data_IF_344870863534
#
_entry.id   IF_344870863534
#
_cell.length_a   1.000
_cell.length_b   1.000
_cell.length_c   1.000
_cell.angle_alpha   90.00
_cell.angle_beta   90.00
_cell.angle_gamma   90.00
#
_symmetry.space_group_name_H-M   'P 1'
#
loop_
_entity.id
_entity.type
_entity.pdbx_description
1 polymer ?
#
# COMPACT_ATOMS: atom_id res chain seq x y z
N UNK A 1 57.00 -8.00 -68.78
CA UNK A 1 56.48 -7.37 -68.45
C UNK A 1 55.18 -7.00 -69.55
N UNK A 2 54.01 -7.41 -68.28
CA UNK A 2 52.83 -6.60 -67.63
C UNK A 2 52.11 -7.19 -66.44
N UNK A 3 51.71 -7.07 -65.45
CA UNK A 3 50.64 -7.09 -64.48
C UNK A 3 49.51 -6.85 -65.07
N UNK A 4 48.68 -8.01 -64.66
CA UNK A 4 47.42 -8.19 -64.34
C UNK A 4 46.82 -7.69 -63.29
N UNK A 5 45.79 -6.57 -63.20
CA UNK A 5 45.46 -5.92 -61.51
C UNK A 5 44.31 -7.09 -61.32
N UNK A 6 43.93 -6.73 -59.59
CA UNK A 6 43.42 -7.41 -58.68
C UNK A 6 42.02 -7.17 -58.53
N UNK A 7 41.13 -7.51 -58.90
CA UNK A 7 39.78 -7.17 -58.30
C UNK A 7 39.48 -7.66 -56.37
N UNK A 8 39.51 -6.84 -56.13
CA UNK A 8 39.12 -6.73 -54.27
C UNK A 8 38.07 -6.94 -54.12
N UNK A 9 37.41 -7.84 -53.89
CA UNK A 9 36.51 -8.28 -53.37
C UNK A 9 35.82 -7.79 -51.79
N UNK A 10 34.77 -7.18 -51.53
CA UNK A 10 34.13 -6.66 -50.53
C UNK A 10 33.53 -8.24 -50.01
N UNK A 11 34.03 -8.31 -48.95
CA UNK A 11 32.97 -9.32 -47.73
C UNK A 11 32.30 -7.94 -46.22
N UNK A 12 31.43 -7.47 -46.78
CA UNK A 12 30.64 -6.98 -45.49
C UNK A 12 29.82 -8.21 -44.82
N UNK A 13 30.68 -8.11 -43.28
CA UNK A 13 30.25 -8.87 -42.33
C UNK A 13 28.91 -7.91 -41.91
N UNK A 14 27.97 -9.04 -41.90
CA UNK A 14 26.48 -8.90 -41.69
C UNK A 14 26.81 -8.43 -40.40
N UNK A 15 25.63 -7.84 -39.82
CA UNK A 15 25.81 -6.76 -38.36
C UNK A 15 25.51 -7.91 -37.29
N UNK A 16 26.29 -7.75 -36.39
CA UNK A 16 25.72 -8.25 -34.97
C UNK A 16 24.59 -7.35 -34.52
N UNK A 17 23.57 -8.16 -33.95
CA UNK A 17 22.00 -8.59 -33.50
C UNK A 17 22.96 -8.04 -32.03
N UNK A 18 22.57 -6.92 -31.45
CA UNK A 18 22.51 -6.31 -30.05
C UNK A 18 21.25 -7.14 -29.77
N UNK A 19 21.34 -7.75 -29.32
CA UNK A 19 20.04 -8.23 -28.60
C UNK A 19 19.99 -7.55 -27.07
N UNK A 20 19.69 -6.10 -27.04
CA UNK A 20 19.11 -5.32 -26.26
C UNK A 20 18.07 -5.90 -25.25
N UNK A 21 18.24 -7.18 -24.88
CA UNK A 21 17.37 -7.41 -23.61
C UNK A 21 17.64 -6.68 -22.95
N UNK A 22 16.67 -5.28 -22.36
CA UNK A 22 16.22 -4.86 -21.08
C UNK A 22 16.58 -5.31 -20.11
N UNK A 23 17.37 -5.54 -19.46
CA UNK A 23 17.73 -6.25 -18.24
C UNK A 23 16.76 -4.94 -17.23
N UNK A 24 15.70 -5.57 -16.94
CA UNK A 24 14.77 -4.93 -16.11
C UNK A 24 15.07 -5.00 -14.85
N UNK A 25 15.36 -3.32 -14.39
CA UNK A 25 16.23 -3.59 -13.03
C UNK A 25 15.86 -4.27 -11.65
N UNK A 26 17.17 -4.18 -10.91
CA UNK A 26 16.90 -5.39 -9.43
C UNK A 26 15.98 -4.89 -8.56
N UNK A 27 14.86 -3.70 -9.17
CA UNK A 27 13.73 -3.38 -8.19
C UNK A 27 13.13 -4.14 -7.95
N UNK A 28 12.11 -4.50 -6.25
CA UNK A 28 11.01 -5.27 -6.56
C UNK A 28 9.70 -4.46 -7.10
N UNK A 29 9.08 -4.69 -7.22
CA UNK A 29 7.59 -4.26 -7.09
C UNK A 29 7.38 -3.45 -5.78
N UNK A 30 6.88 -2.32 -5.79
CA UNK A 30 6.08 -1.44 -4.21
C UNK A 30 4.93 -2.27 -3.93
N UNK A 31 5.00 -2.28 -3.31
CA UNK A 31 3.40 -2.28 -2.51
C UNK A 31 3.35 -1.65 -0.87
N UNK A 32 2.30 -0.57 -1.62
CA UNK A 32 1.88 0.64 -0.64
C UNK A 32 1.18 -0.14 0.23
N UNK A 33 1.33 -0.11 1.45
CA UNK A 33 0.59 -0.02 3.09
C UNK A 33 -0.20 1.11 3.58
N UNK A 34 -1.28 1.43 3.37
CA UNK A 34 -1.92 2.95 3.98
C UNK A 34 -2.77 2.80 5.18
N UNK A 35 -2.82 3.94 5.79
CA UNK A 35 -4.49 3.98 6.47
C UNK A 35 -4.88 4.89 5.98
N UNK A 36 -6.52 4.53 5.59
CA UNK A 36 -7.68 5.69 5.06
C UNK A 36 -6.89 7.42 5.50
N UNK A 37 -7.16 8.14 4.85
CA UNK A 37 -6.72 9.80 5.01
C UNK A 37 -5.39 9.75 5.12
N UNK A 38 -4.28 9.38 4.86
CA UNK A 38 -3.13 9.28 5.09
C UNK A 38 -2.18 10.66 4.06
N UNK A 39 -2.50 11.01 3.17
CA UNK A 39 -2.57 11.48 1.93
C UNK A 39 -1.82 10.35 0.88
N UNK A 40 -2.30 9.38 0.82
CA UNK A 40 -1.29 8.32 0.18
C UNK A 40 -1.81 8.11 -1.35
N UNK A 41 -2.95 9.18 -1.70
CA UNK A 41 -3.73 9.01 -3.29
C UNK A 41 -2.26 10.57 -3.69
N UNK A 42 -2.45 11.26 -3.10
CA UNK A 42 -1.37 12.45 -3.38
C UNK A 42 0.04 11.97 -3.35
N UNK A 43 0.49 10.86 -2.61
CA UNK A 43 1.44 10.26 -3.40
C UNK A 43 1.96 9.32 -3.84
N UNK A 44 0.63 8.63 -4.31
CA UNK A 44 0.84 8.09 -5.79
C UNK A 44 0.80 8.96 -7.00
N UNK A 45 0.04 10.25 -7.10
CA UNK A 45 0.16 11.38 -7.64
C UNK A 45 1.52 11.79 -8.06
N UNK A 46 2.55 12.13 -7.01
CA UNK A 46 3.62 12.18 -6.63
C UNK A 46 4.46 11.57 -7.74
N UNK A 47 4.14 9.88 -7.77
CA UNK A 47 4.94 9.16 -8.25
C UNK A 47 4.29 8.91 -9.46
N UNK A 48 3.56 9.46 -10.55
CA UNK A 48 2.84 8.99 -11.28
C UNK A 48 3.51 8.92 -12.98
N UNK A 49 4.62 9.55 -12.88
CA UNK A 49 5.56 10.19 -13.94
C UNK A 49 7.00 8.99 -14.00
N UNK A 50 6.56 8.10 -13.07
CA UNK A 50 8.13 7.26 -13.04
C UNK A 50 8.03 6.47 -14.10
N UNK A 51 9.13 6.83 -15.03
CA UNK A 51 9.46 6.13 -16.11
C UNK A 51 9.81 4.42 -15.76
N UNK A 52 9.38 3.58 -16.51
CA UNK A 52 9.38 2.11 -16.31
C UNK A 52 8.61 1.59 -14.99
N UNK A 53 7.50 2.15 -14.43
CA UNK A 53 6.88 1.84 -13.46
C UNK A 53 5.56 2.43 -13.68
N UNK A 54 4.41 1.54 -13.57
CA UNK A 54 2.58 1.29 -13.52
C UNK A 54 2.45 1.51 -12.04
N UNK A 55 1.38 1.92 -12.13
CA UNK A 55 0.42 2.16 -10.36
C UNK A 55 -0.81 1.48 -10.73
N UNK A 56 -1.56 0.51 -10.05
CA UNK A 56 -2.83 0.07 -10.07
C UNK A 56 -3.19 -0.33 -8.16
N UNK A 57 -4.70 -0.07 -8.49
CA UNK A 57 -4.84 0.53 -6.96
C UNK A 57 -5.83 0.01 -6.33
N UNK A 58 -5.97 -0.38 -5.09
CA UNK A 58 -7.42 -1.34 -4.23
C UNK A 58 -7.51 -2.94 -4.64
N UNK A 59 -6.73 -3.52 -5.08
CA UNK A 59 -7.65 -4.85 -5.72
C UNK A 59 -8.32 -5.36 -4.49
N UNK A 60 -7.80 -5.25 -3.23
CA UNK A 60 -8.31 -6.03 -2.32
C UNK A 60 -9.95 -5.29 -1.45
N UNK A 61 -9.87 -4.10 -2.12
CA UNK A 61 -10.98 -2.91 -1.34
C UNK A 61 -12.78 -4.22 -1.13
N UNK A 62 -13.00 -4.51 -2.62
CA UNK A 62 -13.96 -5.56 -2.20
C UNK A 62 -14.65 -6.41 -1.56
N UNK A 63 -13.53 -7.63 -1.22
CA UNK A 63 -13.46 -8.33 -0.20
C UNK A 63 -13.93 -7.65 1.42
N UNK A 64 -12.94 -6.72 1.61
CA UNK A 64 -12.78 -5.70 2.91
C UNK A 64 -14.84 -5.23 2.97
N UNK A 65 -15.40 -4.40 2.01
CA UNK A 65 -16.55 -3.49 2.07
C UNK A 65 -17.78 -4.99 2.14
N UNK A 66 -17.32 -6.13 1.31
CA UNK A 66 -18.46 -7.11 1.73
C UNK A 66 -18.42 -7.44 3.19
N UNK A 67 -17.03 -7.71 4.05
CA UNK A 67 -16.98 -7.98 5.40
C UNK A 67 -18.20 -7.14 6.32
N UNK A 68 -17.67 -5.94 6.16
CA UNK A 68 -18.13 -4.63 6.95
C UNK A 68 -19.95 -4.39 6.70
N UNK A 69 -20.37 -4.58 5.46
CA UNK A 69 -21.71 -4.63 4.96
C UNK A 69 -22.45 -5.65 5.03
N UNK A 70 -22.09 -6.69 5.04
CA UNK A 70 -22.79 -8.02 5.55
C UNK A 70 -22.59 -8.81 6.73
N UNK A 71 -21.33 -8.41 7.80
CA UNK A 71 -21.38 -9.52 8.92
C UNK A 71 -20.52 -8.33 9.69
N UNK A 72 -20.53 -7.06 9.54
CA UNK A 72 -19.55 -5.99 10.78
C UNK A 72 -18.34 -6.57 11.10
N UNK A 73 -17.58 -6.95 10.28
CA UNK A 73 -16.05 -7.68 10.54
C UNK A 73 -16.22 -8.83 11.51
N UNK A 74 -17.10 -9.41 11.64
CA UNK A 74 -17.40 -10.98 12.60
C UNK A 74 -16.42 -12.07 12.32
N UNK A 75 -16.13 -13.04 13.02
CA UNK A 75 -15.02 -13.97 12.75
C UNK A 75 -15.60 -14.99 11.57
N UNK A 76 -15.08 -15.28 10.66
CA UNK A 76 -15.43 -16.22 9.62
C UNK A 76 -15.57 -17.83 10.00
N UNK A 77 -15.83 -18.22 11.39
CA UNK A 77 -16.26 -19.08 11.76
C UNK A 77 -17.41 -18.80 12.92
N UNK A 78 -17.84 -17.48 12.71
CA UNK A 78 -19.39 -17.10 13.70
C UNK A 78 -20.25 -17.10 12.68
N UNK A 79 -19.58 -16.82 11.35
CA UNK A 79 -21.01 -15.98 10.06
C UNK A 79 -21.37 -17.63 9.33
N UNK A 80 -22.07 -18.14 8.59
CA UNK A 80 -22.94 -18.14 7.45
C UNK A 80 -21.71 -18.61 6.65
N UNK A 81 -22.24 -20.74 6.18
CA UNK A 81 -21.00 -21.13 5.12
C UNK A 81 -21.08 -20.05 3.90
N UNK A 82 -22.25 -19.66 3.73
CA UNK A 82 -22.65 -18.92 2.38
C UNK A 82 -22.01 -17.31 2.38
N UNK A 83 -21.92 -16.52 3.86
CA UNK A 83 -20.85 -15.40 3.80
C UNK A 83 -19.81 -15.82 3.42
N UNK A 84 -19.02 -16.67 4.45
CA UNK A 84 -18.04 -17.02 4.09
C UNK A 84 -17.24 -17.46 3.10
N UNK A 85 -18.11 -18.24 2.44
CA UNK A 85 -17.66 -18.37 0.18
C UNK A 85 -17.36 -17.20 -0.37
N UNK A 86 -18.37 -16.75 0.34
CA UNK A 86 -18.67 -15.02 -0.41
C UNK A 86 -17.52 -14.17 -0.63
N UNK A 87 -16.97 -13.97 0.77
CA UNK A 87 -15.60 -13.35 1.67
C UNK A 87 -14.93 -13.89 0.73
N UNK A 88 -14.64 -15.32 1.08
CA UNK A 88 -13.26 -15.76 0.69
C UNK A 88 -13.05 -15.57 -1.17
N UNK A 89 -14.24 -15.62 -2.09
CA UNK A 89 -13.95 -15.37 -3.05
C UNK A 89 -13.79 -14.51 -3.66
N UNK A 90 -14.74 -13.56 -2.90
CA UNK A 90 -14.27 -11.97 -3.52
C UNK A 90 -12.90 -11.45 -3.31
N UNK A 91 -12.03 -12.13 -2.06
CA UNK A 91 -10.76 -11.92 -1.59
C UNK A 91 -9.82 -12.89 -2.70
N UNK A 92 -9.85 -13.81 -3.12
CA UNK A 92 -9.40 -14.63 -4.38
C UNK A 92 -9.15 -13.98 -5.51
N UNK A 93 -10.54 -13.39 -5.77
CA UNK A 93 -10.52 -12.46 -6.86
C UNK A 93 -9.52 -11.19 -6.96
N UNK A 94 -9.68 -10.27 -5.83
CA UNK A 94 -8.92 -9.17 -5.67
C UNK A 94 -7.16 -9.42 -5.84
N UNK A 95 -6.61 -10.93 -5.71
CA UNK A 95 -5.78 -11.19 -4.87
C UNK A 95 -5.47 -11.70 -6.55
N UNK A 96 -6.43 -11.85 -7.45
CA UNK A 96 -5.80 -12.89 -8.66
C UNK A 96 -5.72 -11.33 -9.82
N UNK A 97 -6.43 -10.36 -9.42
CA UNK A 97 -6.28 -9.12 -10.27
C UNK A 97 -4.87 -8.37 -9.74
N UNK A 98 -4.65 -8.37 -8.53
CA UNK A 98 -2.86 -7.88 -8.15
C UNK A 98 -2.19 -8.81 -8.64
N UNK A 99 -2.48 -10.05 -8.70
CA UNK A 99 -1.21 -11.02 -9.46
C UNK A 99 -1.29 -10.48 -10.91
N UNK A 100 -2.39 -11.01 -12.08
CA UNK A 100 -2.32 -10.26 -12.90
C UNK A 100 -1.91 -8.60 -13.32
N UNK A 101 -2.03 -8.13 -12.87
CA UNK A 101 -1.58 -6.68 -12.56
C UNK A 101 0.14 -6.56 -12.61
N UNK A 102 0.45 -7.40 -11.86
CA UNK A 102 2.44 -7.43 -11.26
C UNK A 102 2.60 -8.30 -13.09
N UNK A 103 1.95 -9.13 -13.26
CA UNK A 103 2.55 -10.02 -14.83
C UNK A 103 2.49 -9.08 -15.97
N UNK A 104 1.26 -8.19 -16.15
CA UNK A 104 1.38 -7.50 -17.04
C UNK A 104 2.38 -6.11 -16.83
N UNK A 105 2.80 -6.23 -16.08
CA UNK A 105 3.68 -4.91 -15.80
C UNK A 105 5.29 -5.61 -16.14
N UNK A 106 5.63 -6.70 -15.75
CA UNK A 106 6.62 -7.35 -16.18
C UNK A 106 6.59 -7.51 -17.68
N UNK A 107 5.23 -8.35 -18.31
CA UNK A 107 5.53 -8.09 -19.92
C UNK A 107 6.06 -7.03 -20.85
N UNK A 108 5.26 -5.91 -19.75
CA UNK A 108 6.15 -4.80 -20.23
C UNK A 108 7.22 -4.35 -20.07
N UNK A 109 8.34 -5.23 -19.66
CA UNK A 109 9.15 -4.70 -18.72
C UNK A 109 9.25 -3.36 -17.85
N UNK A 110 7.87 -3.05 -16.99
CA UNK A 110 7.84 -2.24 -15.82
C UNK A 110 8.00 -3.06 -14.81
N UNK A 111 7.95 -2.01 -13.04
CA UNK A 111 7.69 -2.24 -12.01
C UNK A 111 6.50 -2.01 -11.99
N UNK A 112 5.68 -2.77 -10.80
CA UNK A 112 4.11 -2.25 -10.20
C UNK A 112 4.62 -1.82 -8.89
N UNK A 113 3.82 -0.26 -9.02
CA UNK A 113 3.54 0.53 -7.76
C UNK A 113 2.03 0.03 -7.12
N UNK A 114 1.76 -1.04 -6.39
CA UNK A 114 0.39 -1.05 -5.91
C UNK A 114 -0.49 -0.35 -4.21
N UNK A 115 -1.24 -0.01 -4.38
CA UNK A 115 -1.62 1.11 -3.50
C UNK A 115 -2.92 -0.47 -2.53
N UNK A 116 -3.00 -0.60 -1.81
CA UNK A 116 -3.80 -1.11 -0.56
C UNK A 116 -3.85 -0.19 0.79
N UNK A 117 -4.97 -0.09 1.34
CA UNK A 117 -4.80 0.00 3.18
C UNK A 117 -4.33 -1.52 3.82
N UNK A 118 -3.39 -1.25 4.62
CA UNK A 118 -3.06 -1.98 5.44
C UNK A 118 -4.07 -2.97 5.85
N UNK A 119 -5.53 -2.64 6.23
CA UNK A 119 -6.63 -3.42 6.73
C UNK A 119 -7.51 -4.47 5.58
N UNK A 120 -7.24 -3.74 4.76
CA UNK A 120 -7.69 -4.75 3.17
C UNK A 120 -7.17 -6.20 3.46
N UNK A 121 -5.64 -6.14 3.23
CA UNK A 121 -4.97 -7.00 3.66
C UNK A 121 -5.12 -8.11 4.81
N UNK A 122 -6.22 -7.91 5.57
CA UNK A 122 -6.05 -9.01 7.05
C UNK A 122 -7.28 -9.48 7.25
N UNK A 123 -7.50 -10.95 7.93
CA UNK A 123 -8.75 -11.69 7.87
C UNK A 123 -9.47 -10.17 8.58
N UNK A 124 -10.83 -10.86 8.40
CA UNK A 124 -12.30 -9.76 9.07
C UNK A 124 -11.65 -9.83 10.74
N UNK A 125 -11.87 -11.09 11.75
CA UNK A 125 -11.92 -11.39 13.07
C UNK A 125 -10.34 -10.34 13.21
N UNK A 126 -9.85 -9.98 12.40
CA UNK A 126 -8.69 -9.00 13.21
C UNK A 126 -8.96 -7.49 13.30
N UNK A 127 -9.89 -7.46 12.93
CA UNK A 127 -10.60 -5.87 13.14
C UNK A 127 -11.44 -6.35 14.19
N UNK A 128 -11.89 -7.22 14.76
CA UNK A 128 -11.93 -6.99 16.04
C UNK A 128 -11.36 -6.50 17.04
N UNK A 129 -12.59 -5.62 18.06
CA UNK A 129 -11.02 -5.55 19.56
C UNK A 129 -11.24 -6.61 20.12
N UNK A 130 -11.31 -8.02 20.09
CA UNK A 130 -11.03 -8.80 20.60
C UNK A 130 -9.62 -9.73 20.11
N UNK A 131 -9.70 -9.50 18.88
CA UNK A 131 -7.98 -9.30 18.57
C UNK A 131 -6.91 -8.52 18.64
N UNK A 132 -7.40 -7.40 18.58
CA UNK A 132 -6.58 -6.62 19.16
C UNK A 132 -5.96 -6.44 20.59
N UNK A 133 -7.13 -7.11 21.29
CA UNK A 133 -6.56 -7.71 22.82
C UNK A 133 -6.03 -8.57 23.12
N UNK A 134 -5.41 -9.34 22.03
CA UNK A 134 -4.51 -10.73 21.89
C UNK A 134 -5.72 -11.75 21.31
N UNK A 135 -6.56 -11.67 21.43
CA UNK A 135 -7.14 -13.49 21.12
C UNK A 135 -6.75 -13.95 20.04
N UNK A 136 -6.42 -15.20 19.95
CA UNK A 136 -6.16 -15.75 18.39
C UNK A 136 -7.44 -15.82 17.91
N UNK A 137 -7.00 -15.25 16.28
CA UNK A 137 -7.98 -15.39 15.58
C UNK A 137 -8.02 -16.42 14.07
N UNK A 138 -8.71 -17.23 13.91
CA UNK A 138 -8.86 -17.87 13.10
C UNK A 138 -7.74 -17.78 11.45
N UNK A 139 -6.70 -18.53 11.17
CA UNK A 139 -5.70 -18.03 9.79
C UNK A 139 -6.33 -18.43 8.69
N UNK A 140 -6.18 -17.11 7.93
CA UNK A 140 -6.74 -17.45 6.77
C UNK A 140 -5.32 -17.15 5.82
N UNK A 141 -4.90 -18.18 4.87
CA UNK A 141 -4.29 -18.18 3.74
C UNK A 141 -4.93 -18.06 2.24
N UNK A 142 -4.62 -17.10 1.77
CA UNK A 142 -5.04 -16.88 0.28
C UNK A 142 -3.89 -16.67 -0.73
N UNK A 143 -3.70 -17.98 -1.49
CA UNK A 143 -2.63 -17.88 -2.33
C UNK A 143 -3.25 -17.62 -3.89
N UNK A 144 -2.71 -16.81 -5.00
CA UNK A 144 -2.69 -16.66 -6.11
C UNK A 144 -2.95 -17.87 -6.63
N UNK A 145 -4.42 -18.30 -7.38
CA UNK A 145 -4.71 -19.77 -8.09
C UNK A 145 -3.17 -19.84 -8.99
N UNK A 146 -2.64 -19.04 -10.03
CA UNK A 146 -1.78 -18.91 -10.70
C UNK A 146 -0.79 -19.93 -10.25
N UNK A 147 -0.22 -19.53 -9.12
CA UNK A 147 1.42 -20.10 -8.24
C UNK A 147 0.49 -21.59 -7.47
N UNK A 148 -0.59 -21.53 -7.76
CA UNK A 148 -1.07 -22.82 -7.34
C UNK A 148 -1.12 -23.93 -7.81
N UNK A 149 -0.89 -23.91 -8.91
CA UNK A 149 -1.53 -24.58 -10.40
C UNK A 149 -0.13 -25.33 -11.23
N UNK A 150 1.07 -24.72 -10.70
CA UNK A 150 2.25 -25.28 -11.14
C UNK A 150 2.72 -26.48 -10.13
N UNK A 151 1.94 -26.74 -9.15
CA UNK A 151 2.03 -27.84 -8.21
C UNK A 151 1.51 -28.92 -8.83
N UNK A 152 0.73 -29.23 -9.75
CA UNK A 152 -0.08 -30.57 -10.73
C UNK A 152 1.35 -31.39 -11.50
N UNK A 153 1.96 -31.23 -10.76
CA UNK A 153 3.12 -32.25 -11.51
C UNK A 153 4.01 -33.01 -11.29
N UNK A 154 3.52 -33.83 -9.59
CA UNK A 154 3.87 -35.17 -9.03
C UNK A 154 4.57 -34.25 -8.09
N UNK A 155 3.93 -35.50 -6.71
CA UNK A 155 4.82 -35.47 -5.40
C UNK A 155 6.11 -34.44 -4.99
N UNK A 156 5.61 -33.05 -4.59
CA UNK A 156 6.25 -32.41 -4.55
C UNK A 156 5.59 -31.99 -3.42
N UNK A 157 5.84 -32.08 -2.04
CA UNK A 157 5.95 -31.53 -0.59
C UNK A 157 6.33 -30.20 -0.67
N UNK A 158 5.54 -28.89 -1.28
CA UNK A 158 5.53 -27.27 -0.98
C UNK A 158 5.65 -27.61 0.13
N UNK A 159 6.42 -26.58 0.80
CA UNK A 159 6.31 -26.92 1.85
C UNK A 159 5.49 -25.22 2.73
N UNK A 160 5.01 -26.35 3.45
CA UNK A 160 3.89 -25.82 3.72
C UNK A 160 3.61 -24.07 3.89
N UNK A 161 3.01 -23.04 2.82
CA UNK A 161 3.37 -21.89 2.73
C UNK A 161 3.48 -21.12 4.03
N UNK A 162 4.53 -20.67 4.29
CA UNK A 162 4.76 -20.49 5.81
C UNK A 162 4.05 -19.08 6.00
N UNK A 163 3.23 -19.24 7.28
CA UNK A 163 2.50 -17.77 6.97
C UNK A 163 2.70 -17.53 8.99
N UNK A 164 3.40 -16.45 8.91
CA UNK A 164 3.82 -15.90 10.04
C UNK A 164 3.39 -14.53 10.14
N UNK A 165 3.17 -13.81 9.11
CA UNK A 165 2.66 -12.28 8.97
C UNK A 165 1.49 -12.07 9.46
N UNK A 166 0.96 -10.79 10.23
CA UNK A 166 -0.16 -10.56 10.37
C UNK A 166 -1.66 -10.88 8.75
N UNK A 167 -1.33 -10.72 7.83
CA UNK A 167 -1.88 -10.55 6.86
C UNK A 167 -2.94 -11.68 6.45
N UNK A 168 -3.58 -12.23 5.41
CA UNK A 168 -3.66 -13.38 4.53
C UNK A 168 -2.85 -13.74 3.49
N UNK A 169 -2.09 -13.37 3.32
CA UNK A 169 -0.80 -13.45 2.03
C UNK A 169 -0.09 -14.42 3.03
N UNK A 170 0.88 -15.53 1.99
CA UNK A 170 2.19 -16.16 2.22
C UNK A 170 3.25 -15.26 2.92
N UNK A 171 4.17 -15.95 3.51
CA UNK A 171 4.94 -15.05 3.71
C UNK A 171 6.32 -14.43 2.45
N UNK A 172 6.27 -15.53 1.80
CA UNK A 172 7.02 -15.41 0.39
C UNK A 172 6.46 -14.48 -0.60
N UNK A 173 5.08 -14.46 -0.56
CA UNK A 173 4.52 -13.76 -1.50
C UNK A 173 5.41 -11.81 -1.45
N UNK A 174 4.46 -11.77 0.34
CA UNK A 174 4.97 -10.17 0.79
C UNK A 174 6.50 -10.55 0.78
N UNK A 175 7.59 -11.00 0.73
CA UNK A 175 9.08 -10.74 1.11
C UNK A 175 8.91 -10.78 -0.70
N UNK A 176 8.37 -10.82 -1.68
CA UNK A 176 8.63 -10.52 -3.31
C UNK A 176 8.17 -9.12 -3.45
N UNK A 177 7.75 -8.65 -2.23
CA UNK A 177 8.22 -6.74 -2.54
C UNK A 177 8.62 -6.32 -1.99
N UNK A 178 8.93 -4.83 -2.11
CA UNK A 178 9.21 -3.58 -1.72
C UNK A 178 8.06 -2.92 -0.57
N UNK A 179 7.62 -3.01 0.50
CA UNK A 179 6.82 -2.95 1.52
C UNK A 179 7.08 -1.32 1.38
N UNK A 180 5.80 -0.64 1.53
CA UNK A 180 6.05 1.21 2.17
C UNK A 180 5.11 1.17 2.92
N UNK A 181 5.44 1.92 3.94
CA UNK A 181 4.38 1.96 4.97
C UNK A 181 3.91 3.86 5.00
N UNK A 182 3.16 4.42 4.65
CA UNK A 182 2.63 5.47 4.78
C UNK A 182 1.83 6.30 6.05
N UNK A 183 2.20 7.24 6.62
CA UNK A 183 1.40 7.39 8.12
C UNK A 183 1.39 8.83 7.64
N UNK A 184 0.57 9.09 9.02
CA UNK A 184 0.00 10.85 8.96
C UNK A 184 -0.26 11.19 10.86
N UNK A 185 -0.58 12.33 11.02
CA UNK A 185 -0.51 12.79 12.62
C UNK A 185 -1.76 12.17 12.46
N UNK A 186 -2.58 11.24 13.76
CA UNK A 186 -3.87 11.11 13.97
C UNK A 186 -4.58 11.68 13.95
N UNK A 187 -4.36 13.16 14.67
CA UNK A 187 -4.95 13.99 14.84
C UNK A 187 -5.70 14.34 13.35
N UNK A 188 -5.35 14.60 12.27
CA UNK A 188 -5.35 15.01 10.60
C UNK A 188 -6.36 13.65 10.35
N UNK A 189 -5.71 12.60 10.83
CA UNK A 189 -6.52 11.39 10.39
C UNK A 189 -8.24 10.96 10.48
N UNK A 190 -7.96 11.41 12.00
CA UNK A 190 -9.66 10.83 12.72
C UNK A 190 -10.43 11.96 12.31
N UNK A 191 -10.29 13.38 12.16
CA UNK A 191 -10.91 14.12 11.84
C UNK A 191 -11.03 13.87 10.34
N UNK A 192 -10.55 13.98 9.58
CA UNK A 192 -10.75 14.14 7.60
C UNK A 192 -11.22 12.39 7.61
N UNK A 193 -11.25 11.73 7.79
CA UNK A 193 -11.83 10.34 8.20
C UNK A 193 -13.53 10.50 8.74
N UNK A 194 -13.64 11.15 9.76
CA UNK A 194 -14.99 11.34 10.11
C UNK A 194 -15.70 12.29 9.66
N UNK A 195 -15.22 13.64 9.00
CA UNK A 195 -15.83 14.51 8.04
C UNK A 195 -16.14 13.99 6.67
N UNK A 196 -15.21 13.00 6.36
CA UNK A 196 -15.68 12.67 4.84
C UNK A 196 -16.85 11.39 4.98
N UNK A 197 -16.67 10.15 6.31
CA UNK A 197 -17.74 9.49 6.20
C UNK A 197 -19.43 10.00 6.68
N UNK A 198 -19.19 11.18 7.37
CA UNK A 198 -20.41 12.20 7.77
C UNK A 198 -21.03 12.55 6.42
N UNK A 199 -20.22 12.85 5.60
CA UNK A 199 -20.70 13.76 4.34
C UNK A 199 -21.69 12.61 3.19
N UNK A 200 -21.65 10.53 3.99
CA UNK A 200 -22.08 10.28 3.12
C UNK A 200 -23.25 9.28 3.77
N UNK A 201 -23.02 8.66 5.16
CA UNK A 201 -23.55 8.45 6.12
C UNK A 201 -23.67 9.19 7.74
N UNK A 202 -24.50 9.42 8.16
CA UNK A 202 -24.55 9.71 9.78
C UNK A 202 -23.76 8.48 10.67
N UNK A 203 -22.43 9.02 11.51
CA UNK A 203 -21.69 8.04 12.13
C UNK A 203 -21.49 8.52 13.30
N UNK A 204 -22.12 7.15 14.08
CA UNK A 204 -21.93 7.26 15.42
C UNK A 204 -20.37 7.05 15.91
N UNK A 205 -19.80 8.13 16.99
CA UNK A 205 -18.24 8.11 17.36
C UNK A 205 -17.69 6.89 17.83
N UNK A 206 -18.84 6.36 18.32
CA UNK A 206 -18.59 4.78 19.19
C UNK A 206 -19.32 3.39 18.18
N UNK A 207 -19.39 3.45 16.76
CA UNK A 207 -19.09 2.75 16.33
C UNK A 207 -18.13 1.92 15.99
N UNK A 208 -17.92 0.63 15.31
CA UNK A 208 -17.02 -0.21 15.23
C UNK A 208 -16.24 -0.16 14.01
N UNK A 209 -16.81 1.02 13.26
CA UNK A 209 -16.18 1.44 12.17
C UNK A 209 -14.60 2.21 12.13
N UNK A 210 -14.51 2.46 13.54
CA UNK A 210 -13.10 2.80 14.23
C UNK A 210 -11.64 1.90 14.16
N UNK A 211 -12.50 0.75 14.23
CA UNK A 211 -11.62 -0.68 14.39
C UNK A 211 -10.37 -0.47 13.13
N UNK A 212 -10.95 -0.32 12.47
CA UNK A 212 -9.79 -0.21 10.65
C UNK A 212 -8.96 1.17 10.74
N UNK A 213 -9.26 2.02 11.36
CA UNK A 213 -8.90 3.53 11.24
C UNK A 213 -7.74 3.68 12.59
N UNK A 214 -6.33 2.26 12.43
CA UNK A 214 -5.57 2.31 13.18
C UNK A 214 -4.15 1.84 12.52
N UNK A 215 -3.07 2.24 13.15
CA UNK A 215 -1.77 1.66 12.82
C UNK A 215 -1.69 0.56 12.92
N UNK A 216 -1.64 0.35 13.80
CA UNK A 216 -1.57 -1.10 14.38
C UNK A 216 -1.14 -1.89 13.29
N UNK A 217 -2.18 -2.13 12.43
CA UNK A 217 -1.42 -3.35 11.38
C UNK A 217 -0.71 -2.83 10.35
N UNK A 218 -0.53 -1.61 10.42
CA UNK A 218 1.32 -1.00 9.82
C UNK A 218 2.02 -1.62 10.43
N UNK A 219 1.98 -1.32 11.35
CA UNK A 219 3.19 -1.45 12.58
C UNK A 219 3.20 -3.10 12.94
N UNK A 220 2.44 -3.90 13.22
CA UNK A 220 2.34 -5.13 13.30
C UNK A 220 3.38 -5.62 11.93
N UNK A 221 2.64 -5.29 10.79
CA UNK A 221 3.27 -5.86 9.38
C UNK A 221 4.75 -5.65 9.57
N UNK A 222 4.80 -4.36 9.91
CA UNK A 222 6.57 -3.66 9.59
C UNK A 222 7.33 -4.18 10.50
N UNK A 223 7.05 -4.67 12.00
CA UNK A 223 7.89 -5.29 12.65
C UNK A 223 8.08 -6.76 12.57
N UNK A 224 7.16 -7.61 11.62
CA UNK A 224 7.17 -8.67 11.10
C UNK A 224 8.35 -8.61 10.01
N UNK A 225 8.55 -7.39 8.94
CA UNK A 225 9.36 -7.27 7.91
C UNK A 225 10.90 -6.79 8.68
N UNK A 226 11.06 -6.51 9.79
CA UNK A 226 11.92 -5.86 9.95
C UNK A 226 12.68 -7.29 10.78
N UNK A 227 11.75 -7.99 11.22
CA UNK A 227 12.51 -9.57 12.02
C UNK A 227 13.18 -10.45 10.84
N UNK A 228 11.79 -10.88 10.13
CA UNK A 228 12.44 -11.40 8.41
C UNK A 228 13.49 -10.35 7.83
N UNK A 229 13.91 -9.39 7.49
CA UNK A 229 15.31 -8.90 7.01
C UNK A 229 16.57 -8.96 8.24
N UNK A 230 15.80 -9.20 9.43
CA UNK A 230 17.12 -9.28 10.23
C UNK A 230 17.78 -10.40 10.39
N UNK A 231 16.81 -11.66 10.12
CA UNK A 231 16.92 -12.73 10.50
C UNK A 231 17.98 -13.37 8.79
N UNK A 232 17.17 -12.69 7.89
CA UNK A 232 18.16 -13.18 6.33
C UNK A 232 19.47 -11.93 6.16
N UNK A 233 19.37 -10.91 6.87
CA UNK A 233 20.42 -9.98 6.20
C UNK A 233 21.83 -9.51 7.08
N UNK A 234 21.31 -10.06 8.63
CA UNK A 234 21.69 -9.75 9.73
C UNK A 234 21.33 -8.76 10.22
N UNK A 235 22.20 -7.45 11.25
CA UNK A 235 21.92 -6.40 11.44
C UNK A 235 22.44 -5.18 10.34
N UNK A 236 22.60 -5.44 9.60
CA UNK A 236 22.27 -4.13 8.41
C UNK A 236 21.10 -3.28 8.48
N UNK A 237 20.81 -2.21 8.26
CA UNK A 237 20.35 -1.52 7.96
C UNK A 237 19.54 -1.33 6.56
N UNK A 238 19.22 -0.86 5.75
CA UNK A 238 18.74 -0.75 3.98
C UNK A 238 19.85 0.12 3.38
N UNK A 239 20.82 -0.31 3.38
CA UNK A 239 22.35 0.27 3.12
C UNK A 239 22.90 -0.61 1.78
N UNK A 240 22.68 -1.81 2.31
CA UNK A 240 23.05 -2.97 0.95
C UNK A 240 21.70 -3.17 -0.30
N UNK A 241 21.15 -1.64 -0.19
CA UNK A 241 20.29 -1.35 -1.53
C UNK A 241 19.71 -2.94 -2.29
N UNK A 242 18.97 -2.70 -3.45
CA UNK A 242 17.61 -3.38 -3.48
C UNK A 242 17.86 -4.40 -4.13
N UNK A 243 19.25 -5.22 -3.51
CA UNK A 243 19.79 -6.92 -4.28
C UNK A 243 20.08 -7.75 -2.60
N UNK A 244 18.93 -7.48 -1.27
CA UNK A 244 19.34 -8.13 -0.30
C UNK A 244 17.92 -9.05 -0.57
N UNK A 245 18.53 -10.41 0.40
CA UNK A 245 17.67 -11.53 0.13
C UNK A 245 15.74 -11.38 0.51
N UNK A 246 16.00 -10.10 1.77
CA UNK A 246 14.77 -9.78 2.74
C UNK A 246 14.67 -8.76 2.15
N UNK A 247 13.30 -8.02 2.07
CA UNK A 247 13.01 -6.36 2.14
C UNK A 247 12.78 -5.32 3.21
N UNK A 248 13.91 -4.55 3.19
CA UNK A 248 13.62 -3.77 4.53
C UNK A 248 12.75 -2.78 4.31
N UNK A 249 11.60 -2.50 5.54
CA UNK A 249 10.43 -2.13 5.45
C UNK A 249 10.99 -0.50 4.89
N UNK A 250 9.91 0.09 4.45
CA UNK A 250 9.75 1.58 4.46
C UNK A 250 9.34 2.55 4.97
N UNK A 251 9.54 3.55 6.27
CA UNK A 251 8.13 4.23 6.35
C UNK A 251 8.07 5.70 6.17
N UNK A 252 6.98 6.02 5.64
CA UNK A 252 7.35 7.48 5.00
C UNK A 252 5.79 8.60 5.32
N UNK A 253 6.12 9.26 6.59
CA UNK A 253 5.37 10.35 6.92
C UNK A 253 4.76 11.48 5.69
N UNK A 254 3.64 11.51 6.27
CA UNK A 254 2.80 12.60 5.25
C UNK A 254 3.47 13.83 5.29
N UNK A 255 3.92 14.65 6.07
CA UNK A 255 4.49 16.16 6.31
C UNK A 255 5.74 15.77 5.32
N UNK A 256 6.54 14.38 5.29
CA UNK A 256 7.65 14.59 4.69
C UNK A 256 7.26 14.49 3.15
N UNK A 257 6.54 13.87 2.90
CA UNK A 257 6.12 14.16 1.72
C UNK A 257 5.57 15.22 1.04
N UNK A 258 4.73 16.01 2.33
CA UNK A 258 4.35 17.03 1.84
C UNK A 258 5.73 18.29 1.53
N UNK A 259 6.75 18.33 2.87
CA UNK A 259 7.57 18.92 2.82
C UNK A 259 9.03 18.66 0.75
N UNK A 260 8.60 17.54 0.78
CA UNK A 260 9.71 16.74 -0.12
C UNK A 260 10.63 16.11 0.48
N UNK A 261 11.09 16.09 1.72
CA UNK A 261 12.40 15.79 2.33
C UNK A 261 12.80 14.37 2.37
N UNK A 262 11.82 13.55 2.58
CA UNK A 262 11.92 11.38 2.03
C UNK A 262 12.14 11.12 0.63
N UNK A 263 11.54 12.30 -0.53
CA UNK A 263 11.65 12.14 -1.62
C UNK A 263 12.66 11.46 -2.44
N UNK A 264 13.93 12.32 -2.32
CA UNK A 264 15.12 11.66 -2.68
C UNK A 264 15.63 9.86 -2.33
N UNK A 265 15.33 10.05 -0.71
CA UNK A 265 15.51 8.69 -0.10
C UNK A 265 15.07 7.71 -0.53
N UNK A 266 13.35 7.78 -0.76
CA UNK A 266 12.79 6.81 -1.17
C UNK A 266 12.51 6.60 -2.33
N UNK A 267 13.37 7.49 -3.62
CA UNK A 267 13.71 7.15 -4.98
C UNK A 267 14.49 6.47 -4.96
N UNK A 268 15.74 6.46 -4.52
CA UNK A 268 16.86 5.73 -4.22
C UNK A 268 16.63 4.03 -3.56
N UNK A 269 15.72 4.30 -2.75
CA UNK A 269 14.78 2.84 -1.58
C UNK A 269 14.15 2.60 -2.71
N UNK A 270 13.47 2.72 -3.77
CA UNK A 270 12.46 2.09 -4.53
C UNK A 270 12.72 1.60 -6.08
N UNK A 271 13.92 2.24 -6.40
CA UNK A 271 14.34 2.34 -7.92
C UNK A 271 13.51 3.36 -8.84
N UNK A 272 13.11 4.47 -8.22
CA UNK A 272 12.75 5.10 -9.10
C UNK A 272 13.68 6.84 -8.65
N UNK A 273 13.35 7.63 -10.09
CA UNK A 273 13.86 8.96 -10.03
C UNK A 273 13.68 9.98 -9.46
N UNK A 274 14.44 10.82 -8.65
CA UNK A 274 13.56 12.22 -8.59
C UNK A 274 13.35 13.03 -8.98
N UNK A 275 13.53 13.16 -10.53
CA UNK A 275 13.72 14.24 -11.90
C UNK A 275 12.48 13.88 -12.28
N UNK A 276 11.83 12.23 -11.85
CA UNK A 276 10.40 11.80 -12.24
C UNK A 276 9.25 12.42 -11.04
N UNK A 277 9.48 13.02 -10.26
CA UNK A 277 8.56 13.03 -9.15
C UNK A 277 7.55 14.77 -9.80
N UNK A 278 6.03 14.08 -10.03
CA UNK A 278 4.73 15.15 -10.23
C UNK A 278 4.54 15.87 -8.94
N UNK A 279 5.28 16.85 -8.91
CA UNK A 279 4.45 17.90 -7.89
C UNK A 279 3.37 18.47 -8.37
N UNK A 280 2.93 18.86 -9.52
CA UNK A 280 2.00 19.88 -9.66
C UNK A 280 0.90 18.47 -11.24
N UNK A 281 -0.27 18.65 -11.48
CA UNK A 281 -1.14 18.07 -12.22
C UNK A 281 -1.89 18.75 -12.74
N UNK A 282 -2.85 18.49 -13.20
CA UNK A 282 -4.09 18.90 -13.87
C UNK A 282 -5.77 18.37 -12.79
N UNK A 283 -6.30 19.21 -12.72
CA UNK A 283 -7.19 18.89 -12.21
C UNK A 283 -7.88 18.20 -12.79
N UNK A 284 -8.73 16.94 -12.28
CA UNK A 284 -9.55 16.08 -12.77
C UNK A 284 -11.05 16.36 -12.96
N UNK A 285 -11.88 16.73 -14.10
CA UNK A 285 -13.93 16.88 -13.46
C UNK A 285 -14.23 16.40 -13.07
N UNK A 286 -14.78 16.75 -12.15
CA UNK A 286 -15.54 15.83 -11.25
C UNK A 286 -17.29 15.40 -11.31
N UNK A 287 -17.80 16.43 -12.66
CA UNK A 287 -19.06 15.69 -13.74
C UNK A 287 -18.09 14.75 -14.57
N UNK A 288 -17.29 14.12 -14.80
CA UNK A 288 -16.65 13.02 -15.74
C UNK A 288 -16.21 11.76 -14.85
N UNK A 289 -16.71 12.10 -13.39
CA UNK A 289 -16.32 10.65 -12.23
C UNK A 289 -17.79 9.78 -11.85
N UNK A 290 -18.18 8.42 -12.60
CA UNK A 290 -19.03 8.00 -12.37
C UNK A 290 -18.51 7.15 -10.93
N UNK A 291 -18.67 7.47 -9.76
CA UNK A 291 -17.93 6.83 -8.68
C UNK A 291 -19.10 7.48 -7.36
N UNK A 292 -19.06 5.85 -6.81
CA UNK A 292 -19.65 6.26 -5.74
C UNK A 292 -19.82 7.82 -4.73
N UNK A 293 -21.17 8.00 -3.91
CA UNK A 293 -21.08 9.43 -3.02
C UNK A 293 -19.83 9.06 -2.11
N UNK A 294 -19.29 7.87 -1.45
CA UNK A 294 -18.27 7.89 -0.60
C UNK A 294 -16.75 7.74 -1.63
N UNK A 295 -17.00 7.68 -2.73
CA UNK A 295 -15.60 7.65 -3.38
C UNK A 295 -15.41 9.59 -3.74
N UNK A 296 -16.39 9.68 -4.23
CA UNK A 296 -16.30 11.07 -3.96
C UNK A 296 -15.84 12.22 -3.16
N UNK A 297 -16.78 11.31 -1.90
CA UNK A 297 -16.27 12.57 -0.51
C UNK A 297 -14.56 12.33 -0.11
N UNK A 298 -13.52 11.18 -0.71
CA UNK A 298 -12.64 11.20 -0.41
C UNK A 298 -11.15 11.52 -1.25
N UNK A 299 -11.97 11.47 -2.66
CA UNK A 299 -11.45 11.87 -3.68
C UNK A 299 -11.54 13.58 -3.79
N UNK A 300 -12.35 14.00 -4.02
CA UNK A 300 -12.65 15.11 -4.18
C UNK A 300 -11.30 16.55 -4.47
N UNK A 301 -10.63 16.84 -3.05
CA UNK A 301 -10.04 17.78 -2.96
C UNK A 301 -8.68 17.22 -3.55
N UNK A 302 -8.52 15.92 -4.03
CA UNK A 302 -7.56 15.58 -5.27
C UNK A 302 -8.08 16.10 -6.04
N UNK A 303 -8.89 15.61 -6.72
CA UNK A 303 -9.50 16.12 -7.62
C UNK A 303 -9.09 17.92 -8.61
N UNK A 304 -9.69 18.05 -7.72
CA UNK A 304 -9.77 19.61 -7.52
C UNK A 304 -8.12 20.43 -7.21
N UNK A 305 -7.26 19.46 -6.99
CA UNK A 305 -6.18 20.23 -6.55
C UNK A 305 -5.17 20.29 -7.73
N UNK A 306 -4.12 20.91 -8.31
CA UNK A 306 -3.52 20.83 -9.36
C UNK A 306 -1.53 20.55 -8.39
N UNK A 307 -1.69 20.37 -7.40
CA UNK A 307 -0.67 20.40 -6.73
C UNK A 307 -0.36 19.94 -5.40
N UNK A 308 1.00 19.90 -4.42
CA UNK A 308 0.55 19.73 -3.22
C UNK A 308 0.26 21.23 -2.16
N UNK A 309 -0.87 20.36 -0.94
CA UNK A 309 -1.58 21.17 -0.65
C UNK A 309 -0.26 21.17 1.15
N UNK A 310 0.39 22.50 1.25
CA UNK A 310 0.94 22.39 2.70
C UNK A 310 0.02 22.48 3.44
N UNK A 311 -1.19 23.15 3.90
CA UNK A 311 -2.06 23.48 4.80
C UNK A 311 -2.43 22.24 5.22
N UNK A 312 -2.36 20.80 4.41
CA UNK A 312 -2.87 19.96 5.37
C UNK A 312 -1.27 19.35 6.19
N UNK A 313 -0.09 20.13 6.06
CA UNK A 313 0.52 19.57 6.73
C UNK A 313 0.22 19.09 8.89
N UNK A 314 0.94 19.07 9.26
CA UNK A 314 0.67 18.79 10.90
C UNK A 314 1.89 19.23 11.64
N UNK A 315 2.59 20.13 10.47
CA UNK A 315 3.82 21.06 11.30
C UNK A 315 3.17 22.44 12.17
N UNK A 316 3.43 22.56 13.24
CA UNK A 316 2.74 23.56 13.91
C UNK A 316 1.32 23.31 14.40
N UNK A 317 0.98 22.01 14.53
CA UNK A 317 -0.39 21.65 14.95
C UNK A 317 -0.61 21.73 16.44
N UNK A 318 -1.27 22.31 17.26
CA UNK A 318 -1.63 22.76 18.48
C UNK A 318 -2.67 21.80 18.55
N UNK A 319 -2.48 21.00 19.54
CA UNK A 319 -4.15 19.91 19.75
C UNK A 319 -5.08 20.66 20.45
N UNK A 320 -4.94 21.54 21.47
CA UNK A 320 -5.94 22.26 22.21
C UNK A 320 -6.37 22.95 21.39
N UNK A 321 -5.94 23.79 20.58
CA UNK A 321 -6.93 24.93 19.34
C UNK A 321 -7.19 23.88 18.36
N UNK A 322 -6.86 22.70 18.31
CA UNK A 322 -7.54 21.90 17.22
C UNK A 322 -8.98 21.24 17.65
N UNK A 323 -8.74 20.74 19.24
CA UNK A 323 -9.63 19.90 19.58
C UNK A 323 -10.97 21.27 20.39
N UNK A 324 -10.60 22.50 20.45
CA UNK A 324 -11.23 23.66 20.53
C UNK A 324 -12.25 23.60 19.38
N UNK A 325 -11.78 23.70 17.68
CA UNK A 325 -12.31 23.66 16.82
C UNK A 325 -13.33 22.52 16.17
N UNK A 326 -13.03 21.69 16.88
CA UNK A 326 -14.09 20.23 16.83
C UNK A 326 -14.60 20.68 17.39
N UNK A 327 -14.81 21.16 18.78
CA UNK A 327 -16.02 21.27 19.50
C UNK A 327 -16.61 22.35 18.78
N UNK A 328 -16.80 23.44 18.24
CA UNK A 328 -16.94 24.45 17.63
C UNK A 328 -17.83 23.69 16.33
N UNK A 329 -17.29 22.91 15.81
CA UNK A 329 -17.73 22.12 14.36
C UNK A 329 -18.59 20.47 14.38
N UNK A 330 -18.03 20.05 15.04
CA UNK A 330 -18.71 18.41 15.68
C UNK A 330 -19.52 18.47 16.60
N UNK A 331 -19.45 19.57 18.04
CA UNK A 331 -20.12 19.54 19.24
C UNK A 331 -19.02 18.69 20.44
N UNK A 332 -19.71 18.86 21.30
CA UNK A 332 -18.54 18.57 22.60
C UNK A 332 -18.01 17.13 22.32
N UNK A 333 -19.77 15.98 22.44
CA UNK A 333 -19.64 14.61 22.65
C UNK A 333 -18.69 13.92 21.29
N UNK A 334 -18.69 15.01 20.08
CA UNK A 334 -17.83 14.23 19.50
C UNK A 334 -16.47 14.25 19.46
N UNK A 335 -16.48 15.60 19.69
CA UNK A 335 -14.83 16.20 20.23
C UNK A 335 -13.56 15.72 21.02
N UNK A 336 -14.51 15.13 22.12
CA UNK A 336 -14.19 14.19 22.93
C UNK A 336 -13.89 12.64 22.28
N UNK A 337 -14.57 12.01 21.79
CA UNK A 337 -14.23 11.07 20.91
C UNK A 337 -13.10 10.53 20.09
N UNK A 338 -12.88 11.80 18.83
CA UNK A 338 -12.27 11.83 18.52
C UNK A 338 -10.73 12.31 19.03
N UNK A 339 -10.91 13.00 20.16
CA UNK A 339 -9.79 13.23 20.65
C UNK A 339 -9.13 11.72 21.32
N UNK A 340 -9.69 11.10 22.06
CA UNK A 340 -9.68 9.87 22.31
C UNK A 340 -9.23 8.58 21.38
N UNK A 341 -9.66 8.58 20.50
CA UNK A 341 -9.31 7.88 19.01
C UNK A 341 -8.03 8.42 18.51
N UNK A 342 -7.87 9.76 18.68
CA UNK A 342 -6.16 10.77 18.14
C UNK A 342 -4.90 10.14 19.39
N UNK A 343 -5.98 9.74 20.64
CA UNK A 343 -4.54 9.57 21.76
C UNK A 343 -4.45 8.14 21.53
N UNK A 344 -5.59 7.67 21.30
CA UNK A 344 -5.06 5.92 21.23
C UNK A 344 -4.16 5.86 19.90
N UNK A 345 -4.37 6.00 18.95
CA UNK A 345 -3.23 5.90 17.70
C UNK A 345 -2.10 6.62 18.17
N UNK A 346 -1.70 7.41 18.76
CA UNK A 346 -0.46 8.14 19.25
C UNK A 346 0.75 7.35 19.18
N UNK A 347 0.55 5.99 19.89
CA UNK A 347 1.51 5.48 20.35
C UNK A 347 1.99 4.70 18.94
N UNK A 348 1.35 4.19 18.20
CA UNK A 348 1.74 3.30 17.03
C UNK A 348 2.12 4.37 15.83
N UNK A 349 1.26 5.87 15.54
CA UNK A 349 1.96 7.05 14.91
C UNK A 349 3.37 7.02 15.41
N UNK A 350 4.13 7.38 16.80
CA UNK A 350 5.28 7.90 16.97
C UNK A 350 6.06 6.53 16.82
N UNK A 351 6.19 5.41 16.90
CA UNK A 351 6.93 3.96 16.68
C UNK A 351 6.93 4.35 15.79
N UNK A 352 6.07 4.24 14.01
CA UNK A 352 6.73 4.30 13.23
C UNK A 352 7.31 5.31 12.55
N UNK A 353 6.78 6.84 12.90
CA UNK A 353 7.77 7.83 12.69
C UNK A 353 8.89 7.75 13.09
N UNK A 354 9.54 7.28 14.29
CA UNK A 354 11.05 7.35 14.25
C UNK A 354 11.95 6.53 13.48
N UNK A 355 10.60 5.55 12.38
CA UNK A 355 11.58 4.31 11.69
C UNK A 355 11.43 5.30 10.41
N UNK A 356 11.17 6.16 10.01
CA UNK A 356 10.94 6.91 8.61
C UNK A 356 12.34 7.10 7.94
N UNK A 357 12.40 7.22 6.79
CA UNK A 357 13.70 7.00 6.14
C UNK A 357 13.96 8.58 5.76
#
# INVERSE_FOLDING_TARGET
MHINQASDGEQASSGGHNNGQSVRSKCRDVFLFSVSRTLSNVFCRLLSAQTGWVQSDYHLQKGFFHSRDKFDWAPLDEISDELRREYIELTHQGVEILQKAREDAIKEDKHLLVKNHSFFTVEPSALSNEAQRGKEVPSLTIVPRALASEAEGGISATPAQTKTNPTFFPDEYLLSWQPVFMIRHPALVVESWYRAETRVVPINVKDKVWSYVTFWYSRSLYDWYVARATESNGTKSAAEGYSAPSPWPIVVDADDVLSGECLAKLCSACGMSVEHIKVEWEELPLEAQDVSKRHMSYMRDLWTSTGLDQSKSSKGLDMEVRYGKWKEEFGDSVAEELYELFQKLMPDYEYLKRRKI
#
